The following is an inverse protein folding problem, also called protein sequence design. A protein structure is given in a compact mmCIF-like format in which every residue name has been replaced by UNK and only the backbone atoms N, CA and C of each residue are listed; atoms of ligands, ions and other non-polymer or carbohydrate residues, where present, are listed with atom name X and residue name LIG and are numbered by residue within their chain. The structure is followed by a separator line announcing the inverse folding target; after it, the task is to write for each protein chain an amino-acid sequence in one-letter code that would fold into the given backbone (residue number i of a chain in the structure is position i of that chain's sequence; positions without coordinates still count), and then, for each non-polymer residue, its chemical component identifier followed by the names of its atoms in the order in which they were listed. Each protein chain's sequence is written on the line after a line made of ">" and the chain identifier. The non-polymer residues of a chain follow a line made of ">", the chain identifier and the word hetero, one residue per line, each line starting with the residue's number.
data_IF_927048784629
#
_entry.id   IF_927048784629
#
_cell.length_a   1.000
_cell.length_b   1.000
_cell.length_c   1.000
_cell.angle_alpha   90.00
_cell.angle_beta   90.00
_cell.angle_gamma   90.00
#
_symmetry.space_group_name_H-M   'P 1'
#
loop_
_entity.id
_entity.type
_entity.pdbx_description
1 polymer ?
#
# COMPACT_ATOMS: atom_id res chain seq x y z
N UNK A 1 0.12 -0.79 -1.12
CA UNK A 1 -1.36 -1.16 -1.58
C UNK A 1 -2.06 0.34 -0.88
N UNK A 2 -2.00 1.06 -1.59
CA UNK A 2 -3.11 2.46 -0.83
C UNK A 2 -4.25 1.91 -0.88
N UNK A 3 -5.41 2.04 -0.17
CA UNK A 3 -6.80 1.65 -0.53
C UNK A 3 -6.82 2.49 -1.85
N UNK A 4 -7.13 2.13 -2.95
CA UNK A 4 -7.51 3.25 -3.81
C UNK A 4 -9.21 3.67 -3.67
N UNK A 5 -9.62 3.57 -2.71
CA UNK A 5 -11.31 3.75 -2.15
C UNK A 5 -11.13 5.08 -1.76
N UNK A 6 -9.97 5.84 -1.31
CA UNK A 6 -10.15 7.56 -1.55
C UNK A 6 -9.96 7.89 -2.55
N UNK A 7 -10.99 8.54 -3.14
CA UNK A 7 -11.52 9.72 -4.24
C UNK A 7 -10.23 10.46 -5.13
N UNK A 8 -9.71 10.16 -6.23
CA UNK A 8 -8.57 10.77 -7.25
C UNK A 8 -9.52 11.67 -7.92
N UNK A 9 -10.53 12.65 -7.73
CA UNK A 9 -11.59 13.10 -8.91
C UNK A 9 -11.97 14.40 -8.29
N UNK A 10 -10.84 14.58 -7.63
CA UNK A 10 -10.97 16.73 -7.38
C UNK A 10 -9.70 17.33 -8.03
N UNK A 11 -9.94 17.42 -9.14
CA UNK A 11 -8.87 18.45 -10.17
C UNK A 11 -10.32 19.09 -11.45
N UNK A 12 -10.75 20.50 -10.54
CA UNK A 12 -11.34 21.04 -11.68
C UNK A 12 -11.61 22.30 -11.01
N UNK A 13 -11.58 23.44 -11.27
CA UNK A 13 -11.12 24.90 -10.77
C UNK A 13 -11.00 25.22 -9.39
N UNK A 14 -10.14 26.25 -9.16
CA UNK A 14 -9.81 27.77 -9.96
C UNK A 14 -9.01 28.43 -9.39
N UNK A 15 -8.10 29.17 -9.81
CA UNK A 15 -7.14 30.16 -9.45
C UNK A 15 -7.91 31.27 -8.96
N UNK A 16 -7.01 32.32 -8.03
CA UNK A 16 -6.82 34.05 -6.95
C UNK A 16 -7.35 33.79 -5.97
N UNK A 17 -6.22 34.17 -5.25
CA UNK A 17 -5.18 35.69 -5.02
C UNK A 17 -4.92 35.69 -4.22
N UNK A 18 -3.73 36.73 -3.70
CA UNK A 18 -2.33 37.05 -2.94
C UNK A 18 -2.55 37.59 -1.68
N UNK A 19 -2.75 37.77 -0.35
CA UNK A 19 -2.42 38.69 0.92
C UNK A 19 -2.14 38.02 1.84
N UNK A 20 -1.00 38.82 2.34
CA UNK A 20 -0.42 39.06 3.62
C UNK A 20 0.10 39.96 3.33
N UNK A 21 0.63 41.15 4.79
CA UNK A 21 0.88 40.52 5.96
C UNK A 21 0.91 41.37 6.91
N UNK A 22 1.08 41.21 8.50
CA UNK A 22 1.36 42.29 9.40
C UNK A 22 0.76 42.27 10.40
N UNK A 23 0.83 41.89 11.65
CA UNK A 23 2.10 42.93 12.65
C UNK A 23 2.31 42.25 14.17
N UNK A 24 2.87 41.84 14.50
CA UNK A 24 3.97 42.02 15.68
C UNK A 24 2.93 42.41 17.31
N UNK A 25 3.32 41.94 18.49
CA UNK A 25 3.58 42.68 19.38
C UNK A 25 4.34 41.46 20.63
N UNK A 26 5.43 42.27 21.21
CA UNK A 26 6.27 41.94 22.12
C UNK A 26 5.52 41.31 24.05
N UNK A 27 5.92 41.18 24.99
CA UNK A 27 7.46 40.95 25.62
C UNK A 27 7.59 40.21 26.87
N UNK A 28 8.94 39.75 26.50
CA UNK A 28 9.28 39.42 28.36
C UNK A 28 8.24 39.04 29.63
N UNK A 29 9.41 38.24 30.59
CA UNK A 29 10.41 37.99 31.67
C UNK A 29 10.38 36.79 32.41
N UNK A 30 11.48 36.25 32.53
CA UNK A 30 12.30 36.02 33.76
C UNK A 30 11.41 35.13 34.99
N UNK A 31 12.22 34.13 35.31
CA UNK A 31 12.55 33.40 36.80
C UNK A 31 13.28 32.53 36.69
N UNK A 32 13.60 31.77 37.43
CA UNK A 32 15.06 30.86 37.21
C UNK A 32 14.73 30.14 39.08
N UNK A 33 14.97 28.38 38.94
CA UNK A 33 15.41 27.77 39.77
C UNK A 33 15.83 26.59 39.59
N UNK A 34 16.85 26.15 39.62
CA UNK A 34 17.63 24.48 39.86
C UNK A 34 17.37 23.75 40.61
N UNK A 35 17.49 22.55 40.31
CA UNK A 35 18.21 21.12 41.34
C UNK A 35 17.27 19.67 40.54
N UNK A 36 18.88 19.27 40.59
CA UNK A 36 18.83 17.51 40.26
C UNK A 36 18.89 16.80 39.12
N UNK A 37 20.08 17.00 39.03
CA UNK A 37 20.78 15.67 37.78
C UNK A 37 20.36 14.37 38.85
N UNK A 38 19.38 13.89 37.50
CA UNK A 38 20.42 12.59 37.41
C UNK A 38 19.34 11.61 36.56
N UNK A 39 20.40 11.44 35.29
CA UNK A 39 20.07 11.06 33.79
C UNK A 39 20.10 9.62 33.81
N UNK A 40 18.79 8.83 33.02
CA UNK A 40 19.08 7.71 32.91
C UNK A 40 19.02 7.48 31.66
N UNK A 41 20.23 7.58 31.02
CA UNK A 41 20.06 8.23 29.56
C UNK A 41 21.47 7.14 28.69
N UNK A 42 21.82 6.28 29.37
CA UNK A 42 22.36 5.17 28.60
C UNK A 42 21.80 3.94 28.38
N UNK A 43 20.70 3.00 28.89
CA UNK A 43 20.56 1.64 29.28
C UNK A 43 18.88 1.37 28.35
N UNK A 44 18.25 2.85 28.32
CA UNK A 44 16.76 2.86 27.51
C UNK A 44 16.73 3.29 25.92
N UNK A 45 17.64 4.32 26.02
CA UNK A 45 17.76 4.26 24.79
C UNK A 45 18.81 2.93 23.68
N UNK A 46 19.94 2.39 24.77
CA UNK A 46 20.28 1.02 24.06
C UNK A 46 19.28 -0.45 23.88
N UNK A 47 18.08 0.29 24.54
CA UNK A 47 16.97 -1.36 24.22
C UNK A 47 16.02 -0.43 22.86
N UNK A 48 15.91 1.06 22.58
CA UNK A 48 15.21 1.84 21.60
C UNK A 48 16.00 1.54 20.46
N UNK A 49 17.48 1.55 20.27
CA UNK A 49 17.74 1.58 19.47
C UNK A 49 18.17 -0.18 18.44
N UNK A 50 17.88 -0.61 19.55
CA UNK A 50 17.83 -2.18 18.92
C UNK A 50 16.47 -2.61 18.29
N UNK A 51 14.94 -2.24 18.28
CA UNK A 51 14.17 -2.26 17.59
C UNK A 51 13.73 -1.72 16.63
N UNK A 52 14.56 -0.93 15.44
CA UNK A 52 14.50 -0.33 14.13
C UNK A 52 15.57 -1.30 13.02
N UNK A 53 15.06 -1.74 12.69
CA UNK A 53 15.89 -2.66 11.64
C UNK A 53 16.58 -4.16 11.86
N UNK A 54 15.84 -4.61 12.75
CA UNK A 54 15.58 -5.76 13.54
C UNK A 54 15.32 -7.07 12.12
N UNK A 55 15.57 -7.54 12.32
CA UNK A 55 15.37 -8.95 10.87
C UNK A 55 15.88 -10.07 11.99
N UNK A 56 14.99 -10.90 12.65
CA UNK A 56 14.83 -12.12 13.73
C UNK A 56 15.03 -13.17 12.95
N UNK A 57 14.60 -13.68 12.22
CA UNK A 57 14.91 -14.77 11.49
C UNK A 57 15.37 -14.84 9.84
N UNK A 58 15.48 -16.12 9.59
CA UNK A 58 15.31 -16.40 8.05
C UNK A 58 14.61 -15.95 7.30
N UNK A 59 13.16 -15.99 7.78
CA UNK A 59 12.17 -15.91 6.91
C UNK A 59 11.94 -14.51 6.50
N UNK A 60 12.26 -13.40 7.88
CA UNK A 60 12.77 -12.01 8.14
C UNK A 60 13.24 -11.44 7.14
N UNK A 61 14.71 -12.46 6.82
CA UNK A 61 16.22 -12.00 6.05
C UNK A 61 15.16 -12.37 4.37
N UNK A 62 14.63 -13.64 4.14
CA UNK A 62 13.87 -13.55 2.66
C UNK A 62 12.84 -12.57 2.62
N UNK A 63 12.00 -12.31 3.20
CA UNK A 63 11.51 -11.13 2.99
C UNK A 63 12.06 -9.57 2.83
N UNK A 64 12.89 -9.42 3.41
CA UNK A 64 13.75 -8.21 3.59
C UNK A 64 14.19 -8.23 2.34
N UNK A 65 15.00 -9.21 1.64
CA UNK A 65 15.52 -9.69 0.53
C UNK A 65 14.69 -9.13 -0.59
N UNK A 66 13.84 -9.86 -0.64
CA UNK A 66 12.83 -9.31 -1.39
C UNK A 66 12.03 -8.01 -1.55
N UNK A 67 11.97 -6.79 -0.63
CA UNK A 67 11.62 -5.85 -0.20
C UNK A 67 12.50 -4.90 -0.58
N UNK A 68 14.22 -5.03 -0.54
CA UNK A 68 15.09 -4.32 -1.18
C UNK A 68 15.37 -4.70 -2.63
N UNK A 69 14.96 -5.89 -3.20
CA UNK A 69 14.76 -6.17 -5.10
C UNK A 69 13.57 -5.90 -5.91
N UNK A 70 12.60 -6.12 -5.13
CA UNK A 70 11.39 -5.42 -5.81
C UNK A 70 10.59 -3.82 -5.31
N UNK A 71 10.02 -3.99 -3.73
CA UNK A 71 9.20 -2.53 -3.89
C UNK A 71 10.03 -1.34 -3.95
N UNK A 72 11.59 -1.66 -2.99
CA UNK A 72 12.41 -1.06 -3.01
C UNK A 72 13.35 -0.82 -4.07
N UNK A 73 14.27 -1.57 -4.72
CA UNK A 73 14.94 -2.00 -5.83
C UNK A 73 14.38 -1.36 -6.90
N UNK A 74 13.57 -1.94 -6.96
CA UNK A 74 12.63 -0.99 -8.73
C UNK A 74 12.25 0.14 -8.11
N UNK A 75 12.23 0.64 -7.29
CA UNK A 75 11.96 2.28 -6.89
C UNK A 75 10.11 2.52 -7.09
N UNK A 76 9.55 0.78 -6.58
CA UNK A 76 8.05 1.04 -7.00
C UNK A 76 6.99 1.66 -5.51
N UNK A 77 7.97 1.80 -4.68
CA UNK A 77 7.31 2.63 -3.67
C UNK A 77 8.33 3.95 -2.61
N UNK A 78 7.98 4.99 -3.17
CA UNK A 78 8.68 5.84 -2.33
C UNK A 78 8.81 6.16 -1.01
N UNK A 79 7.56 5.61 -0.35
CA UNK A 79 7.45 5.66 0.94
C UNK A 79 8.62 4.90 1.37
N UNK A 80 8.76 3.26 0.93
CA UNK A 80 9.62 2.39 1.74
C UNK A 80 11.24 2.77 1.66
N UNK A 81 11.74 3.36 0.32
CA UNK A 81 12.87 3.70 -0.56
C UNK A 81 13.47 5.08 0.92
N UNK A 82 12.37 5.97 1.68
CA UNK A 82 12.22 6.98 2.43
C UNK A 82 12.99 6.01 3.74
N UNK A 83 11.64 5.62 4.06
CA UNK A 83 11.98 4.46 5.46
C UNK A 83 13.01 3.37 5.16
N UNK A 84 13.56 2.92 4.01
CA UNK A 84 14.73 2.07 4.31
C UNK A 84 16.15 2.37 3.97
N UNK A 85 16.19 3.70 3.65
CA UNK A 85 17.51 4.48 3.86
C UNK A 85 17.69 5.24 4.92
N UNK A 86 16.59 5.32 6.37
CA UNK A 86 16.83 5.78 7.41
C UNK A 86 16.33 4.56 7.93
N UNK A 87 16.87 3.17 7.95
CA UNK A 87 16.81 1.98 8.54
C UNK A 87 15.48 2.43 9.41
N UNK A 88 14.07 2.90 9.20
CA UNK A 88 13.02 2.35 9.82
C UNK A 88 12.27 1.50 9.15
N UNK A 89 12.37 0.49 8.64
CA UNK A 89 11.80 -0.82 8.34
C UNK A 89 11.95 -1.83 9.57
N UNK A 90 11.51 -2.58 10.03
CA UNK A 90 11.41 -3.47 10.94
C UNK A 90 10.88 -4.97 10.01
N UNK A 91 11.36 -5.49 10.44
CA UNK A 91 10.74 -7.28 9.63
C UNK A 91 11.03 -8.18 11.20
N UNK A 92 9.69 -8.87 11.23
CA UNK A 92 9.51 -9.69 12.58
C UNK A 92 8.79 -10.52 11.87
N UNK A 93 9.04 -11.65 12.69
CA UNK A 93 8.44 -13.52 11.73
C UNK A 93 7.28 -13.61 13.23
N UNK A 94 6.28 -14.04 12.64
CA UNK A 94 5.47 -14.74 13.85
C UNK A 94 5.27 -15.72 13.83
N UNK A 95 6.06 -16.20 14.91
CA UNK A 95 6.20 -17.93 15.75
C UNK A 95 5.17 -18.78 15.70
N UNK A 96 3.87 -18.35 15.74
CA UNK A 96 2.63 -18.92 16.22
C UNK A 96 2.35 -19.31 15.14
N UNK A 97 1.47 -20.58 15.23
CA UNK A 97 0.58 -21.46 14.43
C UNK A 97 -0.67 -21.08 13.74
N UNK A 98 -1.39 -20.26 15.68
CA UNK A 98 -2.46 -20.01 15.27
C UNK A 98 -2.88 -18.59 14.58
N UNK A 99 -4.02 -17.58 14.25
CA UNK A 99 -4.34 -16.37 14.01
C UNK A 99 -4.32 -15.67 15.09
N UNK A 100 -4.73 -16.06 16.76
CA UNK A 100 -4.72 -15.76 17.40
C UNK A 100 -3.63 -15.30 18.05
N UNK A 101 -1.94 -15.77 17.43
CA UNK A 101 -1.28 -15.51 17.67
C UNK A 101 -0.73 -14.67 16.65
N UNK A 102 -0.91 -14.51 15.44
CA UNK A 102 -0.74 -13.45 14.50
C UNK A 102 -1.62 -12.10 15.06
N UNK A 103 -3.05 -12.06 15.44
CA UNK A 103 -3.74 -10.92 15.93
C UNK A 103 -2.67 -10.26 17.25
N UNK A 104 -1.92 -11.07 17.97
CA UNK A 104 -1.52 -10.45 19.40
C UNK A 104 -0.31 -9.75 18.34
N UNK A 105 0.67 -10.33 17.73
CA UNK A 105 1.78 -9.93 16.94
C UNK A 105 1.38 -8.68 16.43
N UNK A 106 0.59 -8.91 15.52
CA UNK A 106 -0.02 -7.49 15.27
C UNK A 106 -0.41 -6.53 16.54
N UNK A 107 -1.40 -6.42 17.09
CA UNK A 107 -1.50 -5.61 18.10
C UNK A 107 -0.52 -5.00 18.54
N UNK A 108 1.03 -5.95 18.71
CA UNK A 108 2.01 -5.44 19.31
C UNK A 108 3.00 -4.78 19.30
N UNK A 109 2.86 -4.50 17.39
CA UNK A 109 3.75 -4.18 16.63
C UNK A 109 2.80 -2.83 16.36
N UNK A 110 1.39 -2.77 15.96
CA UNK A 110 0.52 -1.71 16.38
C UNK A 110 1.33 -0.91 17.65
N UNK A 111 0.95 -1.09 18.80
CA UNK A 111 1.16 -0.33 19.54
C UNK A 111 2.63 0.69 19.82
N UNK A 112 3.65 -0.42 19.43
CA UNK A 112 4.87 -0.25 19.46
C UNK A 112 5.39 0.91 18.00
N UNK A 113 4.83 0.93 17.32
CA UNK A 113 5.03 2.03 16.16
C UNK A 113 4.26 3.28 16.60
N UNK A 114 3.52 3.37 17.52
CA UNK A 114 2.15 4.66 18.01
C UNK A 114 2.69 4.97 18.89
N UNK A 115 3.93 4.42 19.86
CA UNK A 115 4.88 4.88 20.75
C UNK A 115 5.77 6.07 20.44
N UNK A 116 5.30 6.87 21.79
CA UNK A 116 6.18 8.81 21.29
C UNK A 116 7.25 9.02 20.83
N UNK A 117 8.41 8.09 21.33
CA UNK A 117 9.31 7.85 20.67
C UNK A 117 9.88 7.37 19.01
N UNK A 118 9.03 6.84 18.53
CA UNK A 118 9.00 6.44 17.43
C UNK A 118 8.98 7.26 16.07
N UNK A 119 10.31 7.30 15.78
CA UNK A 119 10.91 8.08 14.52
C UNK A 119 9.66 8.39 13.26
N UNK A 120 9.84 9.20 12.46
CA UNK A 120 8.95 9.66 11.15
C UNK A 120 9.17 8.40 10.05
N UNK A 121 8.45 7.80 9.83
CA UNK A 121 8.32 6.67 8.36
C UNK A 121 8.37 5.49 9.23
N UNK A 122 8.65 5.49 10.07
CA UNK A 122 9.07 3.73 10.97
C UNK A 122 7.71 3.29 10.75
N UNK A 123 8.15 1.81 10.48
CA UNK A 123 6.87 0.67 9.42
C UNK A 123 7.49 -0.92 10.20
N UNK A 124 6.41 -1.99 10.19
CA UNK A 124 7.24 -3.31 10.69
C UNK A 124 5.95 -4.24 9.58
N UNK A 125 7.39 -5.37 9.08
CA UNK A 125 6.60 -5.97 8.14
C UNK A 125 6.56 -7.78 9.60
N UNK A 126 5.13 -7.82 9.40
CA UNK A 126 5.24 -9.31 10.26
C UNK A 126 5.01 -10.58 9.43
N UNK A 127 5.88 -10.54 8.82
CA UNK A 127 6.05 -12.37 8.16
C UNK A 127 5.32 -13.47 8.71
N UNK A 128 4.78 -14.17 8.70
CA UNK A 128 3.72 -15.27 9.07
C UNK A 128 3.93 -16.69 8.09
N UNK A 129 4.88 -17.17 8.38
CA UNK A 129 5.47 -18.23 7.44
C UNK A 129 4.70 -19.76 7.90
N UNK A 130 4.19 -20.08 9.35
CA UNK A 130 3.64 -21.00 10.14
C UNK A 130 2.18 -21.10 10.36
N UNK A 131 1.55 -20.09 9.73
CA UNK A 131 -0.01 -20.27 9.85
C UNK A 131 -0.45 -20.94 8.39
N UNK A 132 -0.85 -22.62 8.58
CA UNK A 132 -0.85 -22.89 7.44
C UNK A 132 -2.07 -22.86 6.54
N UNK A 133 -3.21 -22.43 7.31
CA UNK A 133 -4.20 -21.96 6.23
C UNK A 133 -4.11 -20.15 5.61
N UNK A 134 -2.72 -19.33 5.70
CA UNK A 134 -2.31 -18.57 5.20
C UNK A 134 -1.50 -19.20 4.17
N UNK A 135 -1.45 -20.23 4.04
CA UNK A 135 -0.49 -20.48 2.08
C UNK A 135 -1.50 -20.63 1.05
N UNK A 136 -3.36 -20.32 1.57
CA UNK A 136 -4.50 -20.18 0.57
C UNK A 136 -4.50 -18.11 1.01
N UNK A 137 -4.20 -17.74 -0.56
CA UNK A 137 -4.19 -16.52 -0.82
C UNK A 137 -5.34 -15.89 -0.27
N UNK A 138 -6.53 -16.42 -0.59
CA UNK A 138 -8.01 -16.09 -0.30
C UNK A 138 -8.15 -15.96 0.68
N UNK A 139 -7.72 -17.08 1.73
CA UNK A 139 -8.17 -17.08 3.17
C UNK A 139 -7.19 -15.75 3.93
N UNK A 140 -6.24 -15.99 3.28
CA UNK A 140 -4.69 -14.74 3.95
C UNK A 140 -5.48 -13.16 3.90
N UNK A 141 -5.70 -12.76 2.54
CA UNK A 141 -6.48 -11.85 1.91
C UNK A 141 -7.88 -11.57 2.44
N UNK A 142 -9.03 -12.36 2.84
CA UNK A 142 -9.95 -12.05 4.14
C UNK A 142 -9.46 -11.98 4.87
N UNK A 143 -8.71 -12.44 5.60
CA UNK A 143 -8.06 -12.31 7.33
C UNK A 143 -8.07 -10.29 7.37
N UNK A 144 -6.53 -10.06 6.02
CA UNK A 144 -6.18 -8.86 6.44
C UNK A 144 -7.82 -7.68 6.39
N UNK A 145 -8.37 -8.16 5.15
CA UNK A 145 -9.06 -6.86 4.94
C UNK A 145 -10.43 -7.17 6.08
N UNK A 146 -11.13 -8.16 6.31
CA UNK A 146 -12.02 -8.61 7.22
C UNK A 146 -11.69 -8.95 8.81
N UNK A 147 -10.78 -9.71 8.85
CA UNK A 147 -10.36 -10.55 10.20
C UNK A 147 -9.57 -9.50 10.72
N UNK A 148 -8.95 -8.36 10.08
CA UNK A 148 -8.37 -7.30 11.24
C UNK A 148 -9.08 -6.37 11.83
N UNK A 149 -9.87 -6.42 10.91
CA UNK A 149 -11.25 -5.18 11.20
C UNK A 149 -11.99 -5.80 12.92
N UNK A 150 -12.19 -7.07 12.67
CA UNK A 150 -13.02 -7.67 13.94
C UNK A 150 -11.96 -7.97 14.86
N UNK A 151 -10.98 -8.13 14.80
CA UNK A 151 -10.12 -8.56 15.99
C UNK A 151 -8.77 -7.56 16.26
N UNK A 152 -8.68 -6.36 16.11
CA UNK A 152 -7.80 -4.56 16.24
C UNK A 152 -8.68 -4.20 16.72
N UNK A 153 -8.24 -3.75 18.28
CA UNK A 153 -8.97 -2.30 19.16
C UNK A 153 -8.99 -1.65 17.50
N UNK A 154 -10.61 -0.56 17.97
CA UNK A 154 -10.81 0.55 17.11
C UNK A 154 -9.58 1.51 16.81
N UNK A 155 -8.75 2.03 18.05
CA UNK A 155 -8.27 3.34 17.75
C UNK A 155 -6.81 2.91 17.38
N UNK A 156 -6.37 1.56 17.21
CA UNK A 156 -5.30 1.18 16.40
C UNK A 156 -5.35 1.12 15.00
N UNK A 157 -7.10 0.77 14.32
CA UNK A 157 -7.37 0.29 12.85
C UNK A 157 -7.72 1.66 12.15
N UNK A 158 -7.91 2.86 13.12
CA UNK A 158 -7.70 4.16 12.96
C UNK A 158 -6.86 4.92 12.42
N UNK A 159 -5.70 4.32 13.17
CA UNK A 159 -4.62 4.80 13.12
C UNK A 159 -3.18 4.53 11.91
N UNK A 160 -3.71 3.32 11.49
CA UNK A 160 -2.93 2.08 10.76
C UNK A 160 -3.55 2.11 9.37
N UNK A 161 -2.65 1.54 8.62
CA UNK A 161 -2.34 0.62 7.38
C UNK A 161 -2.02 -0.72 7.19
N UNK A 162 -2.99 -1.37 7.15
CA UNK A 162 -2.47 -3.27 6.51
C UNK A 162 -2.64 -3.69 5.36
N UNK A 163 -1.11 -3.57 4.92
CA UNK A 163 -0.92 -3.65 3.52
C UNK A 163 -0.34 -5.57 3.32
N UNK A 164 -1.03 -5.91 2.77
CA UNK A 164 -1.18 -7.39 2.53
C UNK A 164 0.45 -8.24 1.26
N UNK A 165 0.92 -9.08 1.30
CA UNK A 165 1.58 -9.25 1.14
C UNK A 165 1.74 -10.88 0.87
N UNK A 166 2.19 -11.76 0.17
CA UNK A 166 1.76 -12.96 -0.16
C UNK A 166 1.94 -13.83 -0.93
N UNK A 167 2.82 -15.25 -1.42
CA UNK A 167 3.60 -15.62 -2.33
C UNK A 167 2.75 -15.73 -3.67
N UNK A 168 1.36 -16.27 -3.19
CA UNK A 168 0.18 -16.44 -4.44
C UNK A 168 -0.48 -15.31 -4.79
N UNK A 169 -0.33 -13.62 -4.53
CA UNK A 169 -0.91 -12.73 -4.60
C UNK A 169 -1.20 -12.22 -5.92
N UNK A 170 -2.65 -12.27 -6.39
CA UNK A 170 -2.96 -12.14 -8.04
C UNK A 170 -4.24 -11.58 -7.65
N UNK A 171 -4.12 -10.06 -7.79
CA UNK A 171 -5.34 -9.16 -7.85
C UNK A 171 -5.57 -8.44 -9.55
N UNK A 172 -4.57 -7.97 -9.84
CA UNK A 172 -4.57 -7.40 -11.21
C UNK A 172 -4.45 -8.59 -12.94
N UNK A 173 -5.03 -8.40 -13.48
CA UNK A 173 -5.55 -9.13 -15.02
C UNK A 173 -5.45 -8.56 -16.02
N UNK A 174 -5.03 -9.33 -16.94
CA UNK A 174 -5.43 -8.55 -18.34
C UNK A 174 -6.63 -8.86 -18.51
N UNK A 175 -7.16 -8.88 -19.85
CA UNK A 175 -8.27 -9.08 -20.25
C UNK A 175 -8.35 -10.21 -21.08
N UNK A 176 -9.01 -11.00 -21.45
CA UNK A 176 -8.96 -12.32 -22.44
C UNK A 176 -8.75 -11.93 -23.49
N UNK A 177 -8.01 -12.83 -24.54
CA UNK A 177 -7.47 -12.52 -25.44
C UNK A 177 -8.39 -12.36 -26.54
N UNK A 178 -9.67 -12.76 -26.24
CA UNK A 178 -10.76 -12.70 -27.25
C UNK A 178 -11.73 -11.50 -26.86
N UNK A 179 -11.13 -10.83 -25.90
CA UNK A 179 -11.64 -9.00 -25.89
C UNK A 179 -10.36 -8.04 -25.82
N UNK A 180 -10.73 -6.83 -27.13
CA UNK A 180 -10.69 -6.14 -27.21
C UNK A 180 -10.93 -4.88 -27.59
N UNK A 181 -10.44 -3.75 -27.95
CA UNK A 181 -10.95 -2.73 -28.53
C UNK A 181 -12.46 -2.88 -29.32
N UNK A 182 -13.74 -2.28 -28.86
CA UNK A 182 -15.08 -2.43 -29.44
C UNK A 182 -15.59 -3.43 -29.24
N UNK A 183 -15.04 -4.37 -28.12
CA UNK A 183 -16.28 -5.48 -27.38
C UNK A 183 -16.93 -4.97 -26.69
N UNK A 184 -18.27 -5.50 -26.54
CA UNK A 184 -18.88 -5.37 -25.70
C UNK A 184 -18.83 -6.44 -24.44
N UNK A 185 -19.28 -5.38 -23.31
CA UNK A 185 -18.85 -6.14 -22.10
C UNK A 185 -20.32 -5.54 -21.13
N UNK A 186 -20.07 -6.14 -19.72
CA UNK A 186 -20.89 -6.23 -18.47
C UNK A 186 -20.15 -5.42 -17.85
N UNK A 187 -19.97 -4.07 -17.32
CA UNK A 187 -19.19 -3.58 -16.55
C UNK A 187 -19.62 -2.69 -15.49
N UNK A 188 -19.18 -3.06 -14.16
CA UNK A 188 -19.81 -2.26 -12.82
C UNK A 188 -19.06 -0.59 -13.33
N UNK A 189 -19.59 0.57 -13.04
CA UNK A 189 -19.21 1.91 -12.81
C UNK A 189 -18.87 2.54 -11.47
N UNK A 190 -17.95 3.55 -11.73
CA UNK A 190 -17.58 4.64 -10.59
C UNK A 190 -18.53 6.19 -10.00
N UNK A 191 -18.97 6.02 -9.29
CA UNK A 191 -19.74 7.59 -9.19
C UNK A 191 -18.73 8.11 -7.71
N UNK A 192 -18.05 9.39 -7.86
CA UNK A 192 -17.34 10.02 -6.65
C UNK A 192 -16.96 8.85 -5.91
N UNK A 193 -15.93 7.84 -6.48
CA UNK A 193 -14.99 6.87 -5.89
C UNK A 193 -15.90 5.24 -5.36
N UNK A 194 -17.02 5.04 -5.85
CA UNK A 194 -18.01 4.40 -4.81
C UNK A 194 -18.17 3.62 -6.45
N UNK A 195 -17.76 2.63 -6.16
CA UNK A 195 -18.22 1.01 -7.24
C UNK A 195 -19.96 0.90 -6.95
N UNK A 196 -20.31 0.85 -8.35
CA UNK A 196 -21.77 0.36 -8.16
C UNK A 196 -21.86 -1.05 -7.85
N UNK A 197 -22.88 -1.46 -7.72
CA UNK A 197 -23.47 -2.99 -7.34
C UNK A 197 -23.95 -3.54 -7.81
N UNK A 198 -24.07 -3.18 -9.31
CA UNK A 198 -25.10 -3.67 -10.40
C UNK A 198 -24.03 -3.24 -11.94
N UNK A 199 -24.44 -4.07 -12.92
CA UNK A 199 -23.62 -4.23 -13.60
C UNK A 199 -24.40 -3.15 -15.27
N UNK A 200 -23.80 -2.54 -15.99
CA UNK A 200 -24.24 -2.24 -17.27
C UNK A 200 -23.66 -2.41 -18.70
N UNK A 201 -24.05 -2.56 -19.42
CA UNK A 201 -23.72 -2.64 -21.04
C UNK A 201 -22.49 -1.38 -21.00
N UNK A 202 -21.46 -1.83 -21.61
CA UNK A 202 -20.46 -0.89 -22.05
C UNK A 202 -19.75 -1.41 -23.28
N UNK A 203 -19.12 -0.30 -24.41
CA UNK A 203 -18.05 -1.24 -25.27
C UNK A 203 -16.56 -0.71 -24.95
N UNK A 204 -15.92 -1.63 -24.93
CA UNK A 204 -14.56 -1.08 -25.00
C UNK A 204 -13.78 0.19 -25.84
N UNK A 205 -13.52 0.71 -24.98
CA UNK A 205 -13.39 2.46 -25.88
C UNK A 205 -11.15 1.99 -26.51
N UNK A 206 -10.76 1.22 -25.29
CA UNK A 206 -9.00 1.83 -24.97
C UNK A 206 -8.90 0.73 -23.80
N UNK A 207 -7.76 -0.11 -24.51
CA UNK A 207 -7.65 -1.48 -23.47
C UNK A 207 -6.09 -1.20 -22.84
N UNK A 208 -5.04 -0.32 -23.57
CA UNK A 208 -3.90 -0.08 -22.69
C UNK A 208 -3.53 1.49 -22.53
N UNK A 209 -3.38 2.16 -21.83
CA UNK A 209 -3.57 3.23 -21.14
C UNK A 209 -1.86 3.32 -20.91
N UNK A 210 -1.17 5.03 -21.03
CA UNK A 210 0.35 4.99 -20.18
C UNK A 210 0.37 5.14 -18.99
N UNK A 211 -1.09 6.05 -18.30
CA UNK A 211 -1.12 5.67 -16.78
C UNK A 211 -1.08 4.69 -16.49
N UNK A 212 -2.20 3.75 -16.54
CA UNK A 212 -2.30 2.58 -15.97
C UNK A 212 -2.14 1.59 -16.47
N UNK A 213 -1.60 1.43 -17.46
CA UNK A 213 -0.94 0.08 -18.07
C UNK A 213 -2.06 -0.75 -18.59
N UNK A 214 -2.36 -1.86 -18.29
CA UNK A 214 -3.40 -2.82 -18.34
C UNK A 214 -4.16 -3.02 -17.67
N UNK A 215 -3.99 -2.58 -16.36
CA UNK A 215 -4.88 -2.23 -15.36
C UNK A 215 -6.43 -1.84 -14.97
N UNK A 216 -6.39 -0.91 -15.87
CA UNK A 216 -7.34 -0.44 -16.47
C UNK A 216 -8.10 -0.16 -17.98
N UNK A 217 -9.21 -0.47 -17.86
CA UNK A 217 -9.82 -0.01 -19.77
C UNK A 217 -10.44 1.24 -19.46
N UNK A 218 -10.34 1.53 -20.97
CA UNK A 218 -11.93 2.92 -20.73
C UNK A 218 -12.67 2.61 -21.66
N UNK A 219 -13.89 2.70 -20.87
CA UNK A 219 -15.30 2.07 -21.67
C UNK A 219 -16.08 3.15 -21.75
N UNK A 220 -17.32 3.11 -22.76
CA UNK A 220 -18.45 3.54 -22.95
C UNK A 220 -19.66 2.79 -22.46
N UNK A 221 -20.00 3.41 -21.42
CA UNK A 221 -21.51 2.97 -21.16
C UNK A 221 -23.12 3.32 -22.39
N UNK A 222 -23.58 2.15 -22.90
CA UNK A 222 -24.75 2.59 -23.92
C UNK A 222 -25.81 3.27 -23.20
N UNK A 223 -26.03 3.20 -21.91
CA UNK A 223 -26.79 3.59 -21.71
C UNK A 223 -26.82 5.34 -20.82
N UNK A 224 -27.30 6.19 -21.04
CA UNK A 224 -27.16 7.38 -20.15
C UNK A 224 -27.94 7.29 -18.57
N UNK A 225 -26.93 7.76 -17.94
CA UNK A 225 -27.32 7.41 -16.13
C UNK A 225 -27.21 9.15 -15.37
N UNK A 226 -28.24 9.91 -14.17
CA UNK A 226 -27.59 10.67 -14.37
C UNK A 226 -26.50 10.96 -13.68
N UNK A 227 -25.46 11.72 -13.01
CA UNK A 227 -24.53 11.84 -12.45
C UNK A 227 -23.38 10.69 -12.81
N UNK A 228 -23.83 9.93 -13.62
CA UNK A 228 -22.64 8.90 -14.15
C UNK A 228 -22.23 9.46 -15.35
N UNK A 229 -20.24 9.39 -15.58
CA UNK A 229 -19.64 9.37 -16.64
C UNK A 229 -20.42 8.51 -17.79
N UNK A 230 -20.71 9.20 -19.57
CA UNK A 230 -20.47 7.71 -20.26
C UNK A 230 -19.69 7.61 -20.38
N UNK A 231 -18.54 8.22 -20.64
CA UNK A 231 -16.98 7.40 -20.83
C UNK A 231 -16.27 7.14 -19.73
N UNK A 232 -15.70 6.35 -18.92
CA UNK A 232 -14.69 6.44 -17.65
C UNK A 232 -13.94 5.05 -17.61
N UNK A 233 -12.67 5.62 -17.40
CA UNK A 233 -11.43 4.10 -17.38
C UNK A 233 -11.89 3.59 -15.44
N UNK A 234 -12.39 2.14 -16.02
CA UNK A 234 -12.73 1.20 -14.86
C UNK A 234 -11.30 0.19 -15.03
N UNK A 235 -11.26 -0.47 -13.65
CA UNK A 235 -10.31 -1.31 -13.08
C UNK A 235 -11.01 -2.60 -14.34
N UNK A 236 -10.04 -3.57 -14.88
CA UNK A 236 -10.44 -4.84 -15.47
C UNK A 236 -10.94 -5.71 -14.56
N UNK A 237 -11.05 -5.56 -13.28
CA UNK A 237 -11.69 -6.39 -12.02
C UNK A 237 -13.08 -6.16 -11.90
N UNK A 238 -13.66 -4.51 -12.69
CA UNK A 238 -14.61 -4.31 -12.51
C UNK A 238 -15.58 -4.86 -13.66
N UNK A 239 -15.40 -5.52 -14.60
CA UNK A 239 -15.76 -6.17 -16.01
C UNK A 239 -16.19 -7.38 -15.62
N UNK A 240 -17.56 -7.57 -15.90
CA UNK A 240 -18.01 -9.40 -15.68
C UNK A 240 -17.80 -10.16 -16.59
N UNK A 241 -16.57 -10.67 -17.16
CA UNK A 241 -16.22 -11.10 -17.68
C UNK A 241 -15.02 -12.55 -17.30
N UNK A 242 -14.61 -13.28 -17.59
CA UNK A 242 -13.57 -14.23 -17.30
C UNK A 242 -12.42 -13.72 -17.08
N UNK A 243 -11.60 -13.39 -15.86
CA UNK A 243 -10.26 -13.22 -15.87
C UNK A 243 -9.25 -13.65 -17.04
N UNK A 244 -8.43 -12.89 -17.55
CA UNK A 244 -7.01 -13.29 -18.07
C UNK A 244 -6.26 -13.43 -17.26
N UNK A 245 -5.07 -13.75 -17.85
CA UNK A 245 -3.26 -13.67 -17.53
C UNK A 245 -2.94 -12.93 -16.57
N UNK A 246 -2.57 -13.65 -15.15
CA UNK A 246 -2.44 -12.30 -14.12
C UNK A 246 -1.08 -11.84 -14.85
N UNK A 247 -1.02 -10.42 -14.31
CA UNK A 247 -0.11 -9.23 -14.82
C UNK A 247 0.78 -9.19 -13.98
N UNK A 248 1.91 -8.98 -14.62
CA UNK A 248 3.27 -9.07 -13.62
C UNK A 248 3.20 -7.57 -12.68
N UNK A 249 2.71 -7.01 -12.41
CA UNK A 249 2.25 -5.82 -11.41
C UNK A 249 1.92 -6.66 -10.25
N UNK A 250 1.28 -7.75 -10.04
CA UNK A 250 0.80 -8.24 -8.84
C UNK A 250 2.36 -8.64 -8.10
N UNK A 251 3.50 -8.70 -8.56
CA UNK A 251 4.93 -9.29 -8.30
C UNK A 251 5.35 -8.87 -7.26
N UNK A 252 5.25 -7.52 -7.14
CA UNK A 252 5.34 -6.09 -6.16
C UNK A 252 4.27 -6.48 -5.00
N UNK A 253 3.57 -7.56 -4.97
CA UNK A 253 3.21 -7.85 -3.44
C UNK A 253 3.41 -9.14 -3.40
N UNK A 254 4.43 -10.15 -4.41
CA UNK A 254 4.52 -11.88 -3.99
C UNK A 254 6.02 -11.87 -3.10
N UNK A 255 5.46 -11.25 -2.02
CA UNK A 255 6.54 -11.82 -0.68
C UNK A 255 6.91 -13.16 -0.82
N UNK A 256 7.96 -13.80 -0.48
CA UNK A 256 8.02 -14.99 -0.03
C UNK A 256 7.04 -16.02 0.22
N UNK A 257 6.98 -14.84 1.83
CA UNK A 257 5.85 -15.41 3.06
C UNK A 257 4.48 -15.00 3.52
N UNK A 258 3.47 -15.43 3.90
CA UNK A 258 2.42 -14.21 3.88
C UNK A 258 3.11 -13.31 4.96
N UNK A 259 2.84 -11.63 4.54
CA UNK A 259 3.25 -10.62 4.95
C UNK A 259 2.56 -9.59 5.42
N UNK A 260 2.26 -8.96 6.59
CA UNK A 260 1.36 -7.69 6.70
C UNK A 260 2.42 -6.40 7.07
N UNK A 261 2.18 -5.73 6.23
CA UNK A 261 3.54 -4.25 6.52
C UNK A 261 2.02 -3.23 7.36
N UNK A 262 2.53 -3.26 8.23
CA UNK A 262 2.24 -2.07 9.24
C UNK A 262 2.67 -0.92 8.80
N UNK A 263 1.36 0.57 8.51
CA UNK A 263 2.12 1.84 8.09
C UNK A 263 1.32 2.82 8.90
N UNK A 264 1.96 3.96 9.75
CA UNK A 264 0.96 4.57 10.72
C UNK A 264 0.38 5.61 9.18
N UNK A 265 -0.51 6.43 9.54
CA UNK A 265 -1.36 6.78 8.73
C UNK A 265 -1.04 7.92 8.47
N UNK A 266 -0.13 8.75 9.43
CA UNK A 266 0.28 9.78 9.92
C UNK A 266 1.47 10.43 8.65
N UNK A 267 1.98 9.06 8.93
CA UNK A 267 3.36 8.57 7.72
C UNK A 267 3.36 8.46 5.84
N UNK A 268 1.87 8.09 6.32
CA UNK A 268 1.29 7.99 4.82
C UNK A 268 0.83 9.47 4.44
N UNK A 269 -0.02 10.65 5.21
CA UNK A 269 -0.41 11.84 4.66
C UNK A 269 0.51 12.39 4.48
N UNK A 270 1.97 12.18 4.39
CA UNK A 270 3.03 13.07 3.89
C UNK A 270 3.33 13.38 2.18
N UNK A 271 2.29 12.14 1.98
CA UNK A 271 2.21 11.67 0.39
C UNK A 271 1.09 12.46 -0.32
N UNK A 272 1.61 13.50 -0.83
CA UNK A 272 0.48 14.13 -1.78
C UNK A 272 0.03 13.07 -2.77
N UNK A 273 -1.24 13.39 -3.11
CA UNK A 273 -2.40 12.31 -3.94
C UNK A 273 -1.52 12.52 -5.56
N UNK A 274 -0.93 13.54 -5.85
CA UNK A 274 -0.40 14.00 -7.48
C UNK A 274 0.78 13.11 -7.55
N UNK A 275 1.52 12.90 -6.44
CA UNK A 275 3.01 12.19 -6.44
C UNK A 275 2.75 11.14 -6.42
N UNK A 276 1.79 10.36 -5.56
CA UNK A 276 1.13 9.16 -5.62
C UNK A 276 1.00 8.39 -6.86
N UNK A 277 -0.40 9.21 -7.60
CA UNK A 277 -0.34 9.23 -8.95
C UNK A 277 0.84 8.99 -10.27
N UNK A 278 1.91 10.04 -9.77
CA UNK A 278 2.73 9.58 -11.30
C UNK A 278 3.85 8.93 -10.29
N UNK A 279 3.79 8.62 -9.36
CA UNK A 279 4.05 6.94 -8.85
C UNK A 279 3.68 5.56 -9.68
N UNK A 280 2.48 5.85 -9.43
CA UNK A 280 1.89 4.30 -10.01
C UNK A 280 1.98 4.36 -11.85
N UNK A 281 1.79 5.69 -11.82
CA UNK A 281 2.10 5.67 -13.98
C UNK A 281 3.39 5.28 -13.84
N UNK A 282 4.62 5.60 -13.24
CA UNK A 282 6.00 5.19 -13.39
C UNK A 282 6.06 3.88 -13.05
N UNK A 283 5.09 3.12 -12.59
CA UNK A 283 5.26 2.21 -12.02
C UNK A 283 5.10 0.89 -12.60
N UNK A 284 3.83 1.55 -13.62
CA UNK A 284 3.11 0.49 -14.16
C UNK A 284 4.01 0.33 -15.86
N UNK A 285 4.46 1.50 -16.40
CA UNK A 285 5.53 1.44 -17.47
C UNK A 285 7.09 0.52 -16.63
N UNK A 286 7.65 1.07 -15.53
CA UNK A 286 8.65 0.25 -15.29
C UNK A 286 8.54 -1.80 -15.52
N UNK A 287 7.20 -1.92 -14.31
CA UNK A 287 6.99 -3.24 -14.36
C UNK A 287 6.40 -3.70 -15.80
N UNK A 288 6.08 -3.09 -16.66
CA UNK A 288 5.87 -3.67 -18.22
C UNK A 288 7.18 -3.62 -19.14
N UNK A 289 8.05 -2.47 -19.08
CA UNK A 289 9.28 -2.51 -19.11
C UNK A 289 10.13 -4.12 -19.41
N UNK A 290 9.74 -4.60 -18.06
CA UNK A 290 10.62 -5.40 -17.13
C UNK A 290 10.53 -6.59 -17.80
N UNK A 291 8.77 -6.82 -17.74
CA UNK A 291 7.96 -8.00 -17.67
C UNK A 291 8.45 -9.22 -16.88
N UNK A 292 8.17 -10.50 -17.61
CA UNK A 292 8.71 -11.44 -17.13
C UNK A 292 9.99 -12.27 -16.56
N UNK A 293 10.35 -11.93 -17.69
CA UNK A 293 11.85 -12.57 -18.23
C UNK A 293 13.01 -11.71 -17.31
N UNK A 294 13.08 -10.49 -17.30
CA UNK A 294 13.57 -9.23 -16.55
C UNK A 294 13.10 -9.23 -15.09
N UNK A 295 12.07 -10.11 -14.61
CA UNK A 295 11.60 -10.22 -13.20
C UNK A 295 12.27 -11.76 -12.50
N UNK A 296 12.43 -12.51 -13.62
CA UNK A 296 13.24 -13.85 -12.79
C UNK A 296 14.94 -13.81 -12.82
N UNK A 297 15.26 -12.92 -14.03
CA UNK A 297 16.61 -12.67 -13.90
C UNK A 297 17.53 -12.27 -12.76
N UNK A 298 16.36 -10.62 -12.45
CA UNK A 298 16.57 -10.19 -10.90
C UNK A 298 16.06 -10.69 -9.61
N UNK A 299 15.35 -11.70 -9.87
CA UNK A 299 14.96 -12.63 -8.73
C UNK A 299 16.70 -14.07 -8.65
N UNK A 300 16.96 -13.79 -9.84
CA UNK A 300 17.99 -14.88 -10.00
C UNK A 300 19.32 -14.41 -9.18
N UNK A 301 19.08 -12.70 -9.76
CA UNK A 301 20.40 -12.38 -9.64
C UNK A 301 21.53 -11.90 -10.26
N UNK A 302 20.73 -12.07 -11.33
CA UNK A 302 21.36 -12.27 -12.75
C UNK A 302 21.28 -10.66 -13.85
N UNK A 303 20.92 -9.73 -12.92
CA UNK A 303 20.85 -8.25 -13.75
C UNK A 303 21.94 -7.60 -12.54
#
# INVERSE_FOLDING_TARGET
>A
MFQENRSEDSDSKSVLEEGEPSSSFSSSSSSSSSSCCSSPSSDVDNLRTKTFGLIDSEYAKKVKQWSDAIPIGLGLCPWAIKSNNQNRLRYITCQGKLVSDAINMLQRECNMLLGKDIQPLSSSLVVCPFLQEWKDFEVFQQFVYHGIKSSIEKDLLEQMEFVPFHPQFTRWYALPSHIHKGSIVQSYWGIFGQKSTVTDIATIIETHNKAFGQTKVKIRFHNEMEGRRHEQYVPTEWLDIPKGEALVNNVMHRAPYPTIHLIRNLDLASLNASSVSRTKRKNAVRMMKLGWNGLNDLMDGKM
#
